data_IF_031866593215
#
_entry.id   IF_031866593215
#
_cell.length_a   1.000
_cell.length_b   1.000
_cell.length_c   1.000
_cell.angle_alpha   90.00
_cell.angle_beta   90.00
_cell.angle_gamma   90.00
#
_symmetry.space_group_name_H-M   'P 1'
#
loop_
_entity.id
_entity.type
_entity.pdbx_description
1 polymer ?
#
# COMPACT_ATOMS: atom_id res chain seq x y z
N UNK A 1 40.64 -31.83 -47.62
CA UNK A 1 40.10 -30.69 -47.10
C UNK A 1 38.84 -30.77 -46.44
N UNK A 2 38.68 -31.13 -45.26
CA UNK A 2 37.39 -31.41 -44.50
C UNK A 2 37.21 -31.71 -43.00
N UNK A 3 39.09 -32.44 -42.67
CA UNK A 3 39.27 -32.75 -41.04
C UNK A 3 39.58 -31.71 -40.23
N UNK A 4 40.52 -30.60 -40.88
CA UNK A 4 41.13 -28.96 -40.07
C UNK A 4 40.14 -28.13 -39.24
N UNK A 5 39.01 -27.93 -40.12
CA UNK A 5 37.95 -27.03 -39.64
C UNK A 5 37.31 -27.36 -38.00
N UNK A 6 36.96 -28.19 -37.78
CA UNK A 6 36.33 -28.75 -36.87
C UNK A 6 36.91 -28.20 -34.94
N UNK A 7 38.33 -28.36 -35.71
CA UNK A 7 38.93 -27.90 -33.90
C UNK A 7 39.74 -26.65 -33.74
N UNK A 8 38.79 -25.78 -34.32
CA UNK A 8 39.25 -24.42 -34.46
C UNK A 8 37.66 -24.11 -34.05
N UNK A 9 36.69 -24.42 -33.74
CA UNK A 9 34.81 -24.09 -33.51
C UNK A 9 34.93 -24.64 -31.96
N UNK A 10 35.26 -25.55 -31.31
CA UNK A 10 35.25 -25.95 -29.95
C UNK A 10 36.51 -25.04 -29.09
N UNK A 11 36.91 -24.67 -29.48
CA UNK A 11 38.02 -23.88 -28.19
C UNK A 11 37.80 -22.72 -27.97
N UNK A 12 36.87 -21.72 -29.34
CA UNK A 12 35.96 -20.06 -28.63
C UNK A 12 35.14 -20.36 -27.95
N UNK A 13 34.15 -21.37 -27.57
CA UNK A 13 32.85 -21.72 -26.96
C UNK A 13 33.38 -22.09 -25.02
N UNK A 14 34.07 -22.54 -25.19
CA UNK A 14 34.88 -22.41 -23.91
C UNK A 14 35.71 -21.48 -22.99
N UNK A 15 36.22 -20.29 -23.85
CA UNK A 15 37.43 -19.31 -23.31
C UNK A 15 36.12 -18.25 -22.49
N UNK A 16 34.14 -18.25 -23.27
CA UNK A 16 33.46 -17.05 -22.61
C UNK A 16 32.45 -17.74 -21.47
N UNK A 17 32.27 -18.80 -20.98
CA UNK A 17 31.61 -19.01 -20.10
C UNK A 17 31.91 -18.65 -17.99
N UNK A 18 33.21 -17.99 -18.08
CA UNK A 18 34.61 -18.53 -17.05
C UNK A 18 34.41 -16.79 -15.97
N UNK A 19 33.92 -15.63 -16.92
CA UNK A 19 34.31 -14.22 -16.57
C UNK A 19 33.07 -13.60 -15.87
N UNK A 20 32.11 -13.64 -15.78
CA UNK A 20 30.77 -13.00 -15.52
C UNK A 20 30.25 -13.02 -13.83
N UNK A 21 30.30 -14.49 -13.44
CA UNK A 21 30.25 -14.53 -12.25
C UNK A 21 30.64 -13.83 -10.66
N UNK A 22 31.78 -13.82 -10.47
CA UNK A 22 32.85 -13.21 -9.62
C UNK A 22 32.13 -11.86 -9.48
N UNK A 23 31.87 -11.10 -10.83
CA UNK A 23 31.82 -9.45 -10.44
C UNK A 23 30.41 -8.97 -9.98
N UNK A 24 29.48 -9.51 -9.91
CA UNK A 24 28.19 -9.27 -10.25
C UNK A 24 27.79 -9.75 -8.52
N UNK A 25 28.50 -10.69 -7.89
CA UNK A 25 28.34 -11.31 -6.61
C UNK A 25 28.97 -10.18 -5.81
N UNK A 26 29.86 -9.60 -6.10
CA UNK A 26 30.67 -8.63 -4.93
C UNK A 26 29.86 -6.73 -4.96
N UNK A 27 29.23 -6.60 -6.39
CA UNK A 27 28.48 -5.46 -6.43
C UNK A 27 27.27 -5.53 -5.70
N UNK A 28 26.43 -7.04 -5.74
CA UNK A 28 25.32 -6.86 -5.29
C UNK A 28 25.12 -7.22 -3.59
N UNK A 29 26.97 -7.36 -2.88
CA UNK A 29 26.73 -7.14 -1.63
C UNK A 29 27.36 -6.11 -0.83
N UNK A 30 27.82 -5.28 -2.02
CA UNK A 30 28.50 -3.63 -1.57
C UNK A 30 27.19 -2.90 -1.52
N UNK A 31 26.01 -3.24 -2.83
CA UNK A 31 25.10 -2.39 -2.93
C UNK A 31 24.06 -3.10 -1.77
N UNK A 32 24.13 -3.94 -0.99
CA UNK A 32 23.15 -4.77 -0.09
C UNK A 32 24.02 -3.44 1.51
N UNK A 33 25.04 -3.89 1.94
CA UNK A 33 25.37 -3.23 2.74
C UNK A 33 25.29 -1.56 2.74
N UNK A 34 25.28 -0.96 1.43
CA UNK A 34 25.32 0.62 1.37
C UNK A 34 23.61 0.75 1.58
N UNK A 35 22.43 -0.07 1.19
CA UNK A 35 20.93 0.24 1.10
C UNK A 35 20.71 0.14 3.32
N UNK A 36 21.51 -1.31 3.47
CA UNK A 36 21.57 -1.29 4.85
C UNK A 36 22.34 -0.19 5.97
N UNK A 37 22.99 0.62 5.71
CA UNK A 37 23.65 1.82 6.16
C UNK A 37 22.78 3.32 5.91
N UNK A 38 22.00 2.82 4.69
CA UNK A 38 21.18 3.78 4.19
C UNK A 38 19.92 3.78 5.22
N UNK A 39 19.55 3.03 5.61
CA UNK A 39 18.07 2.31 6.02
C UNK A 39 18.55 2.74 7.68
N UNK A 40 19.69 2.52 8.36
CA UNK A 40 20.30 3.21 9.34
C UNK A 40 19.91 4.37 9.64
N UNK A 41 20.69 5.59 8.95
CA UNK A 41 20.59 6.64 8.92
C UNK A 41 19.07 7.19 8.54
N UNK A 42 17.92 6.64 7.71
CA UNK A 42 16.85 7.00 7.85
C UNK A 42 16.14 6.87 8.85
N UNK A 43 16.39 5.68 9.74
CA UNK A 43 15.93 5.14 11.23
C UNK A 43 16.32 6.46 11.96
N UNK A 44 17.51 6.98 12.10
CA UNK A 44 17.45 7.82 12.82
C UNK A 44 17.04 9.30 12.45
N UNK A 45 16.81 9.28 10.75
CA UNK A 45 16.10 10.73 10.77
C UNK A 45 14.60 10.41 10.88
N UNK A 46 14.19 9.49 11.03
CA UNK A 46 12.67 9.08 11.16
C UNK A 46 12.26 9.11 12.83
N UNK A 47 13.51 9.05 14.13
CA UNK A 47 13.16 9.66 15.44
C UNK A 47 13.25 10.69 15.44
N UNK A 48 14.32 12.01 15.01
CA UNK A 48 14.50 12.89 14.49
C UNK A 48 13.20 14.10 14.34
N UNK A 49 12.32 13.46 13.14
CA UNK A 49 11.12 14.12 12.72
C UNK A 49 9.79 13.42 13.67
N UNK A 50 9.70 12.78 14.45
CA UNK A 50 9.40 12.28 15.32
C UNK A 50 9.04 13.08 16.43
N UNK A 51 10.40 13.19 16.86
CA UNK A 51 11.00 14.08 18.55
C UNK A 51 10.58 15.53 17.93
N UNK A 52 10.58 15.89 16.73
CA UNK A 52 10.82 17.64 16.37
C UNK A 52 9.15 18.36 17.35
N UNK A 53 9.68 19.64 17.88
CA UNK A 53 8.18 20.32 18.43
C UNK A 53 7.50 20.98 17.54
N UNK A 54 8.39 21.73 16.91
CA UNK A 54 7.39 22.20 15.52
C UNK A 54 7.99 22.08 13.95
N UNK A 55 6.84 22.26 12.85
CA UNK A 55 6.76 22.08 11.92
C UNK A 55 7.76 22.25 11.18
N UNK A 56 8.78 23.64 11.53
CA UNK A 56 9.93 23.91 10.82
C UNK A 56 11.18 22.79 10.32
N UNK A 57 11.37 23.01 12.23
CA UNK A 57 12.46 21.54 12.25
C UNK A 57 11.65 20.38 11.62
N UNK A 58 10.63 19.87 12.10
CA UNK A 58 10.26 18.65 11.06
C UNK A 58 10.25 18.48 10.11
N UNK A 59 9.68 19.43 9.20
CA UNK A 59 10.04 19.26 7.79
C UNK A 59 11.49 19.49 7.23
N UNK A 60 12.32 20.00 8.03
CA UNK A 60 13.56 19.99 7.63
C UNK A 60 14.93 19.00 7.79
N UNK A 61 13.94 18.04 8.85
CA UNK A 61 14.28 16.33 8.85
C UNK A 61 13.95 15.52 7.60
N UNK A 62 12.49 15.53 7.58
CA UNK A 62 11.71 15.26 6.59
C UNK A 62 12.60 15.50 4.84
N UNK A 63 13.54 16.56 4.84
CA UNK A 63 13.82 17.26 3.25
C UNK A 63 15.01 16.34 3.51
N UNK A 64 15.84 16.20 4.20
CA UNK A 64 17.00 15.29 4.50
C UNK A 64 16.58 13.43 4.35
N UNK A 65 15.47 13.34 4.98
CA UNK A 65 15.14 11.94 5.20
C UNK A 65 14.36 11.86 3.57
N UNK A 66 14.08 12.59 2.71
CA UNK A 66 13.19 12.27 1.03
C UNK A 66 14.99 12.51 0.72
N UNK A 67 15.82 12.91 0.68
CA UNK A 67 17.20 12.89 -0.12
C UNK A 67 17.82 11.47 0.37
N UNK A 68 17.81 11.36 1.52
CA UNK A 68 18.72 9.69 1.47
C UNK A 68 17.79 8.68 1.04
N UNK A 69 16.62 8.85 1.54
CA UNK A 69 15.59 7.96 0.85
C UNK A 69 15.72 7.70 -0.86
N UNK A 70 15.76 8.63 -1.38
CA UNK A 70 15.95 8.49 -2.83
C UNK A 70 17.46 8.27 -3.43
N UNK A 71 18.75 8.65 -2.27
CA UNK A 71 19.70 7.77 -2.92
C UNK A 71 19.69 6.16 -2.66
N UNK A 72 18.65 5.76 -1.48
CA UNK A 72 18.70 4.47 -1.64
C UNK A 72 17.94 3.62 -2.57
N UNK A 73 16.89 4.08 -2.68
CA UNK A 73 16.07 3.93 -3.84
C UNK A 73 16.96 3.97 -5.26
N UNK A 74 18.26 4.72 -5.05
CA UNK A 74 18.53 4.63 -6.89
C UNK A 74 19.38 3.29 -6.56
N UNK A 75 20.04 2.92 -5.52
CA UNK A 75 20.99 1.43 -5.52
C UNK A 75 20.71 0.64 -6.42
N UNK A 76 21.14 -0.39 -7.05
CA UNK A 76 20.95 -1.25 -7.64
C UNK A 76 20.48 -2.67 -6.08
N UNK A 77 19.10 -3.06 -7.06
CA UNK A 77 18.77 -4.09 -5.62
C UNK A 77 17.79 -3.36 -4.62
N UNK A 78 17.49 -2.21 -4.90
CA UNK A 78 16.70 -1.06 -4.02
C UNK A 78 14.98 -2.06 -4.43
N UNK A 79 14.88 -1.73 -5.16
CA UNK A 79 13.22 -2.54 -5.54
C UNK A 79 13.00 -4.20 -4.80
N UNK A 80 13.81 -4.67 -4.43
CA UNK A 80 13.81 -5.94 -3.70
C UNK A 80 14.22 -5.84 -2.31
N UNK A 81 14.91 -4.53 -2.09
CA UNK A 81 15.60 -4.37 -0.43
C UNK A 81 13.87 -4.23 0.20
N UNK A 82 13.54 -4.91 1.60
CA UNK A 82 12.30 -5.20 2.10
C UNK A 82 12.15 -3.87 2.76
N UNK A 83 13.12 -2.67 3.29
CA UNK A 83 13.16 -1.71 4.45
C UNK A 83 12.04 -2.15 5.67
N UNK A 84 12.69 -3.30 5.79
CA UNK A 84 11.04 -3.67 6.97
C UNK A 84 11.48 -3.02 8.06
N UNK A 85 12.53 -2.44 8.93
CA UNK A 85 12.95 -1.57 10.13
C UNK A 85 12.02 -0.31 9.59
N UNK A 86 11.92 0.44 8.48
CA UNK A 86 11.30 1.81 8.38
C UNK A 86 9.67 1.81 8.64
N UNK A 87 9.11 1.76 9.88
CA UNK A 87 7.93 1.82 10.72
C UNK A 87 7.22 3.01 9.94
N UNK A 88 8.01 4.45 9.72
CA UNK A 88 7.49 5.03 9.82
C UNK A 88 6.76 5.75 8.21
N UNK A 89 7.71 4.88 7.03
CA UNK A 89 7.44 4.71 6.05
C UNK A 89 6.39 3.40 5.49
N UNK A 90 5.48 3.25 5.14
CA UNK A 90 4.63 2.00 4.55
C UNK A 90 5.41 1.94 3.62
N UNK A 91 5.72 0.60 3.10
CA UNK A 91 6.58 -0.06 1.60
C UNK A 91 6.10 -1.51 1.04
N UNK A 92 5.12 -1.08 0.12
CA UNK A 92 4.38 -2.02 -0.33
C UNK A 92 4.53 -2.52 -1.70
N UNK A 93 4.54 -3.91 -2.06
CA UNK A 93 4.81 -3.65 -3.42
C UNK A 93 4.08 -4.76 -3.80
N UNK A 94 3.58 -4.63 -5.62
CA UNK A 94 2.78 -5.45 -5.52
C UNK A 94 3.21 -7.13 -5.97
N UNK A 95 2.18 -7.74 -5.84
CA UNK A 95 2.25 -9.26 -6.10
C UNK A 95 3.31 -9.95 -7.70
N UNK A 96 2.84 -9.25 -8.37
CA UNK A 96 3.29 -8.97 -10.09
C UNK A 96 4.45 -8.34 -10.00
N UNK A 97 4.90 -7.91 -9.09
CA UNK A 97 6.49 -7.22 -9.22
C UNK A 97 6.43 -6.22 -10.28
N UNK A 98 5.60 -5.56 -10.85
CA UNK A 98 5.06 -4.45 -11.33
C UNK A 98 5.53 -2.85 -10.90
N UNK A 99 5.19 -3.24 -9.53
CA UNK A 99 5.39 -1.66 -8.96
C UNK A 99 5.49 -1.98 -7.56
N UNK A 100 6.37 -0.98 -6.85
CA UNK A 100 6.79 -0.79 -5.17
C UNK A 100 6.29 0.49 -5.21
N UNK A 101 5.60 0.83 -4.05
CA UNK A 101 5.29 2.19 -3.63
C UNK A 101 5.67 2.55 -2.10
N UNK A 102 6.12 3.66 -1.77
CA UNK A 102 6.69 3.96 -0.70
C UNK A 102 5.84 5.60 -0.24
N UNK A 103 4.70 5.16 1.29
CA UNK A 103 4.11 6.23 1.13
C UNK A 103 4.17 7.14 2.95
N UNK A 104 4.22 7.55 3.29
CA UNK A 104 4.31 8.07 4.88
C UNK A 104 3.67 9.79 4.45
N UNK A 105 3.58 9.80 6.36
CA UNK A 105 2.85 11.20 6.33
C UNK A 105 3.67 11.75 7.72
N UNK A 106 3.69 13.36 7.75
CA UNK A 106 3.84 14.05 8.82
C UNK A 106 2.70 14.55 9.45
N UNK A 107 2.60 14.55 10.44
CA UNK A 107 1.59 15.63 11.22
C UNK A 107 2.12 16.87 11.54
N UNK A 108 0.91 17.70 11.26
CA UNK A 108 1.38 19.43 11.46
C UNK A 108 1.00 19.59 13.00
N UNK A 109 1.59 20.49 13.09
CA UNK A 109 1.42 21.50 15.04
C UNK A 109 -0.01 22.03 14.60
N UNK A 110 -1.10 22.46 13.64
CA UNK A 110 -2.21 22.56 13.82
C UNK A 110 -3.21 21.65 13.32
N UNK A 111 -2.47 19.89 13.95
CA UNK A 111 -3.55 18.94 13.76
C UNK A 111 -4.24 18.17 12.24
N UNK A 112 -3.13 18.45 11.44
CA UNK A 112 -3.33 18.24 9.85
C UNK A 112 -2.22 17.29 9.76
N UNK A 113 -2.04 17.18 8.76
CA UNK A 113 -1.17 15.76 7.84
C UNK A 113 -0.67 16.17 6.90
N UNK A 114 0.89 16.06 6.34
CA UNK A 114 0.93 16.27 5.18
C UNK A 114 1.93 15.29 4.56
N UNK A 115 1.55 14.31 3.18
CA UNK A 115 1.66 13.59 2.86
C UNK A 115 3.26 13.26 1.80
N UNK A 116 3.73 12.49 1.91
CA UNK A 116 4.97 12.19 0.87
C UNK A 116 4.70 10.99 0.31
N UNK A 117 5.26 10.46 -1.18
CA UNK A 117 5.29 9.59 -1.44
C UNK A 117 6.20 8.97 -2.92
N UNK A 118 6.85 8.00 -3.78
CA UNK A 118 7.12 7.58 -4.61
C UNK A 118 7.39 6.38 -4.94
N UNK A 119 6.87 6.12 -6.15
CA UNK A 119 6.49 4.95 -6.72
C UNK A 119 8.03 4.43 -7.34
N UNK A 120 8.16 3.30 -7.26
CA UNK A 120 9.77 2.40 -7.98
C UNK A 120 8.80 2.32 -8.65
N UNK A 121 9.62 2.13 -10.11
CA UNK A 121 9.21 0.72 -10.66
C UNK A 121 10.27 -0.07 -11.40
N UNK A 122 10.60 -1.24 -11.44
CA UNK A 122 11.67 -2.54 -11.52
C UNK A 122 12.39 -1.74 -12.67
N UNK A 123 13.70 -1.70 -12.79
CA UNK A 123 14.49 -1.29 -13.87
C UNK A 123 14.49 -2.47 -14.78
N UNK A 124 14.19 -1.44 -15.72
CA UNK A 124 14.65 -2.26 -17.29
C UNK A 124 16.12 -1.75 -17.32
N UNK A 125 17.19 -2.70 -17.94
CA UNK A 125 18.89 -1.99 -18.32
C UNK A 125 19.94 -1.57 -17.36
N UNK A 126 19.19 -1.65 -16.01
CA UNK A 126 20.12 -0.63 -15.26
C UNK A 126 19.63 0.14 -14.63
N UNK A 127 18.50 1.10 -15.42
CA UNK A 127 18.13 2.50 -14.87
C UNK A 127 17.04 2.28 -13.98
N UNK A 128 17.11 3.00 -12.92
CA UNK A 128 15.65 2.60 -11.73
C UNK A 128 14.96 3.90 -12.25
N UNK A 129 13.86 3.79 -12.07
CA UNK A 129 12.49 4.64 -12.24
C UNK A 129 12.06 4.60 -10.83
N UNK A 130 11.68 6.18 -10.71
CA UNK A 130 11.32 6.52 -9.66
C UNK A 130 10.41 7.65 -10.22
N UNK A 131 9.07 7.71 -9.50
CA UNK A 131 8.03 8.69 -10.13
C UNK A 131 7.32 9.21 -8.30
N UNK A 132 8.20 10.82 -8.35
CA UNK A 132 7.74 11.22 -6.77
C UNK A 132 5.72 11.38 -6.86
N UNK A 133 5.66 11.70 -5.63
CA UNK A 133 4.33 11.46 -5.76
C UNK A 133 3.99 13.50 -4.53
N UNK A 134 3.10 14.28 -5.20
CA UNK A 134 3.25 15.58 -4.63
C UNK A 134 2.08 15.41 -4.35
N UNK A 135 1.69 15.70 -2.68
CA UNK A 135 0.36 15.55 -2.14
C UNK A 135 0.07 17.27 -2.11
N UNK A 136 -0.69 17.62 -2.66
CA UNK A 136 -1.99 18.58 -3.34
C UNK A 136 -3.65 18.54 -2.49
N UNK A 137 -3.51 17.52 -1.26
CA UNK A 137 -4.60 17.17 0.00
C UNK A 137 -5.57 18.85 0.29
N UNK A 138 -4.86 19.95 0.29
CA UNK A 138 -5.12 21.26 0.75
C UNK A 138 -5.74 21.88 -0.52
N UNK A 139 -5.41 21.54 -1.83
CA UNK A 139 -6.06 21.71 -3.14
C UNK A 139 -7.08 20.79 -3.50
N UNK A 140 -7.33 19.60 -2.96
CA UNK A 140 -8.61 18.83 -3.99
C UNK A 140 -10.09 19.24 -3.34
N UNK A 141 -10.63 19.69 -4.27
CA UNK A 141 -11.72 20.03 -4.21
C UNK A 141 -13.06 18.70 -4.16
N UNK A 142 -12.61 17.83 -5.18
CA UNK A 142 -13.27 16.63 -5.56
C UNK A 142 -12.39 15.61 -5.61
N UNK A 143 -12.89 14.32 -4.34
CA UNK A 143 -11.88 13.18 -4.33
C UNK A 143 -12.44 12.47 -5.53
N UNK A 144 -13.34 12.51 -6.43
CA UNK A 144 -13.77 11.88 -7.79
C UNK A 144 -12.61 12.08 -8.68
N UNK A 145 -11.76 13.18 -9.18
CA UNK A 145 -10.93 13.30 -9.75
C UNK A 145 -9.67 12.65 -10.29
N UNK A 146 -9.70 11.47 -11.47
CA UNK A 146 -8.48 11.37 -11.99
C UNK A 146 -7.33 12.40 -11.93
N UNK A 147 -5.77 11.90 -11.12
CA UNK A 147 -5.25 12.39 -11.01
C UNK A 147 -3.69 12.13 -11.79
N UNK A 148 -3.02 12.65 -11.16
CA UNK A 148 -1.49 12.28 -11.93
C UNK A 148 -0.31 12.69 -10.67
N UNK A 149 0.94 11.82 -10.64
CA UNK A 149 1.55 11.96 -9.45
C UNK A 149 1.74 13.23 -9.11
N UNK A 150 1.68 14.45 -9.65
CA UNK A 150 2.11 15.78 -9.36
C UNK A 150 0.87 16.36 -8.45
N UNK A 151 -0.15 15.88 -8.63
CA UNK A 151 -1.51 16.17 -7.78
C UNK A 151 -2.15 15.18 -7.43
N UNK A 152 -0.98 14.57 -6.43
CA UNK A 152 -1.67 13.55 -5.84
C UNK A 152 -2.61 13.67 -4.32
N UNK A 153 -3.71 12.80 -4.25
CA UNK A 153 -4.91 12.48 -3.22
C UNK A 153 -3.87 12.35 -1.82
N UNK A 154 -2.56 11.71 -1.50
CA UNK A 154 -2.17 12.09 -0.83
C UNK A 154 -2.38 11.14 0.59
N UNK A 155 -2.20 9.99 0.87
CA UNK A 155 -2.45 8.95 1.48
C UNK A 155 -0.91 7.37 2.07
N UNK A 156 -1.23 7.30 3.15
CA UNK A 156 -0.59 6.35 3.64
C UNK A 156 -0.91 4.52 2.87
N UNK A 157 -0.45 4.26 1.91
CA UNK A 157 -1.11 2.72 1.13
C UNK A 157 -0.35 1.74 2.70
N UNK A 158 -1.06 0.62 2.87
CA UNK A 158 -0.70 -0.38 3.14
C UNK A 158 -0.73 -1.63 2.76
N UNK A 159 -1.62 -1.89 2.02
CA UNK A 159 -1.84 -3.21 0.83
C UNK A 159 -1.92 -2.29 -0.48
N UNK A 160 -1.79 -3.51 -1.44
CA UNK A 160 -1.91 -2.86 -2.75
C UNK A 160 -2.48 -4.47 -4.05
N UNK A 161 -3.69 -4.32 -3.92
CA UNK A 161 -4.32 -5.33 -5.01
C UNK A 161 -4.74 -5.27 -6.25
N UNK A 162 -3.82 -6.39 -6.98
CA UNK A 162 -4.07 -6.10 -8.61
C UNK A 162 -5.55 -7.07 -8.98
N UNK A 163 -6.01 -5.58 -10.17
CA UNK A 163 -6.76 -5.81 -10.83
C UNK A 163 -7.35 -6.02 -12.03
N UNK A 164 -7.32 -7.35 -12.22
CA UNK A 164 -7.19 -7.60 -14.33
C UNK A 164 -7.91 -7.09 -14.80
N UNK A 165 -7.98 -6.47 -16.00
CA UNK A 165 -8.52 -5.89 -17.27
C UNK A 165 -7.90 -6.45 -17.87
N UNK A 166 -8.33 -7.32 -18.43
CA UNK A 166 -8.04 -8.38 -20.33
C UNK A 166 -6.65 -8.78 -19.93
N UNK A 167 -5.62 -8.08 -20.93
CA UNK A 167 -4.34 -8.11 -20.91
C UNK A 167 -3.68 -7.23 -19.85
N UNK A 168 -4.05 -6.28 -19.20
CA UNK A 168 -3.70 -5.25 -18.43
C UNK A 168 -4.38 -5.27 -17.06
N UNK A 169 -3.65 -4.38 -16.26
CA UNK A 169 -4.03 -4.90 -14.98
C UNK A 169 -3.33 -3.33 -13.89
N UNK A 170 -4.36 -2.76 -13.37
CA UNK A 170 -4.23 -1.65 -12.22
C UNK A 170 -4.47 -2.37 -10.98
N UNK A 171 -3.97 -0.74 -9.91
CA UNK A 171 -3.65 -1.50 -8.73
C UNK A 171 -4.66 -0.73 -8.19
N UNK A 172 -5.84 -1.68 -6.96
CA UNK A 172 -6.63 -1.02 -5.89
C UNK A 172 -5.27 -1.16 -4.38
N UNK A 173 -5.04 0.24 -4.34
CA UNK A 173 -4.09 0.61 -2.91
C UNK A 173 -5.43 0.97 -2.14
N UNK A 174 -5.01 0.11 -1.27
CA UNK A 174 -5.93 -0.04 0.69
C UNK A 174 -4.84 1.27 1.32
N UNK A 175 -5.54 2.40 1.70
CA UNK A 175 -4.87 3.34 2.21
C UNK A 175 -5.66 4.03 3.52
N UNK A 176 -4.85 4.58 4.39
CA UNK A 176 -4.72 5.69 5.57
C UNK A 176 -5.02 7.49 5.04
N UNK A 177 -5.80 7.65 5.37
CA UNK A 177 -5.74 9.58 5.09
C UNK A 177 -6.06 10.42 6.75
N UNK A 178 -5.44 10.50 7.37
CA UNK A 178 -5.81 10.89 8.62
C UNK A 178 -6.31 12.22 7.85
N UNK A 179 -7.73 12.98 8.29
CA UNK A 179 -8.62 14.04 8.33
C UNK A 179 -8.36 15.14 9.09
N UNK A 180 -8.32 14.78 10.24
CA UNK A 180 -8.65 16.50 11.31
C UNK A 180 -8.61 15.79 12.83
N UNK A 181 -8.97 16.59 13.68
CA UNK A 181 -8.70 16.04 15.29
C UNK A 181 -10.06 15.11 16.06
N UNK A 182 -10.70 15.07 14.65
CA UNK A 182 -12.00 14.52 15.28
C UNK A 182 -12.36 13.04 14.55
N UNK A 183 -11.86 13.27 13.11
CA UNK A 183 -12.31 12.29 11.84
C UNK A 183 -10.95 11.63 11.17
N UNK A 184 -10.94 10.63 10.75
CA UNK A 184 -10.12 9.87 9.80
C UNK A 184 -10.67 9.12 8.83
N UNK A 185 -9.94 8.68 7.53
CA UNK A 185 -10.62 7.95 6.90
C UNK A 185 -9.70 6.83 6.32
N UNK A 186 -10.14 6.02 5.79
CA UNK A 186 -9.45 4.77 4.86
C UNK A 186 -9.90 5.32 3.49
N UNK A 187 -9.13 4.55 2.79
CA UNK A 187 -9.01 5.15 1.01
C UNK A 187 -9.20 3.75 0.20
N UNK A 188 -10.04 4.06 -0.91
CA UNK A 188 -9.69 2.80 -2.07
C UNK A 188 -9.55 3.58 -3.42
N UNK A 189 -8.18 3.39 -3.60
CA UNK A 189 -7.46 4.24 -4.51
C UNK A 189 -6.83 3.16 -6.18
N UNK A 190 -7.13 4.00 -6.69
CA UNK A 190 -7.17 2.86 -8.04
C UNK A 190 -5.73 3.25 -8.60
N UNK A 191 -4.65 2.90 -8.65
CA UNK A 191 -3.30 2.81 -9.58
C UNK A 191 -2.99 2.39 -10.80
N UNK A 192 -3.23 3.13 -12.12
CA UNK A 192 -2.85 2.56 -13.25
C UNK A 192 -1.61 2.94 -13.82
N UNK A 193 -0.50 2.01 -14.18
CA UNK A 193 0.47 2.37 -15.07
C UNK A 193 -0.10 2.12 -16.59
N UNK A 194 0.43 2.72 -17.27
CA UNK A 194 1.03 3.32 -18.71
C UNK A 194 2.01 3.47 -19.35
N UNK A 195 2.51 3.22 -19.85
CA UNK A 195 4.01 3.70 -20.50
C UNK A 195 4.84 4.11 -19.41
N UNK A 196 4.61 3.67 -18.09
CA UNK A 196 5.42 3.80 -17.10
C UNK A 196 5.18 5.35 -16.01
N UNK A 197 3.73 5.76 -17.00
CA UNK A 197 3.08 6.85 -16.63
C UNK A 197 2.19 5.93 -15.40
N UNK A 198 2.24 6.88 -13.68
CA UNK A 198 1.17 6.58 -13.15
C UNK A 198 -0.19 7.63 -13.32
N UNK A 199 -1.22 7.23 -13.00
CA UNK A 199 -2.14 7.76 -13.39
C UNK A 199 -3.16 7.30 -12.19
N UNK A 200 -4.13 8.02 -11.09
CA UNK A 200 -4.70 7.66 -10.28
C UNK A 200 -6.20 8.10 -10.32
N UNK A 201 -7.54 7.41 -9.65
CA UNK A 201 -8.39 7.39 -9.58
C UNK A 201 -9.11 7.03 -11.18
N UNK A 202 -9.22 5.45 -11.33
CA UNK A 202 -9.73 4.85 -12.72
C UNK A 202 -11.37 4.60 -12.17
N UNK A 203 -12.07 4.84 -12.87
CA UNK A 203 -13.88 4.47 -13.01
C UNK A 203 -13.72 3.20 -13.12
N UNK A 204 -13.27 2.57 -12.06
CA UNK A 204 -13.78 1.14 -11.60
C UNK A 204 -14.60 0.14 -10.88
N UNK A 205 -15.23 1.05 -9.96
CA UNK A 205 -16.80 0.35 -8.70
C UNK A 205 -17.65 0.45 -9.41
N UNK A 206 -18.44 -0.69 -8.82
CA UNK A 206 -19.88 -1.25 -10.13
C UNK A 206 -21.11 -0.95 -8.76
N UNK A 207 -21.92 -0.59 -8.73
CA UNK A 207 -22.92 -1.04 -7.57
C UNK A 207 -24.05 -0.95 -8.36
N UNK A 208 -25.06 -1.76 -8.08
CA UNK A 208 -26.50 -2.53 -8.67
C UNK A 208 -26.11 -2.65 -9.69
N UNK A 209 -24.87 -3.46 -10.40
CA UNK A 209 -24.98 -3.62 -11.94
C UNK A 209 -24.52 -2.91 -12.74
N UNK A 210 -24.06 -1.14 -12.51
CA UNK A 210 -24.15 0.35 -12.84
C UNK A 210 -22.54 0.56 -12.55
N UNK A 211 -21.95 1.18 -13.18
CA UNK A 211 -20.79 1.71 -13.01
C UNK A 211 -20.91 3.17 -12.33
N UNK A 212 -20.46 2.86 -10.79
CA UNK A 212 -20.65 4.15 -9.82
C UNK A 212 -19.93 5.43 -10.68
N UNK A 213 -20.54 6.51 -10.10
CA UNK A 213 -19.85 7.68 -10.08
C UNK A 213 -18.66 8.13 -9.76
N UNK A 214 -18.31 6.94 -8.53
CA UNK A 214 -17.01 6.91 -7.58
C UNK A 214 -16.13 6.75 -8.42
N UNK A 215 -14.74 7.38 -8.16
CA UNK A 215 -13.58 6.95 -8.66
C UNK A 215 -12.38 6.64 -7.54
N UNK A 216 -12.76 7.10 -6.38
CA UNK A 216 -12.08 6.84 -5.41
C UNK A 216 -13.19 6.80 -4.43
N UNK A 217 -12.73 5.82 -3.17
CA UNK A 217 -13.78 5.92 -2.23
C UNK A 217 -12.90 6.00 -0.83
N UNK A 218 -13.29 7.10 -0.09
CA UNK A 218 -13.26 7.75 1.12
C UNK A 218 -14.08 7.49 2.00
N UNK A 219 -13.85 6.68 2.84
CA UNK A 219 -14.37 6.18 4.33
C UNK A 219 -13.97 7.21 5.02
N UNK A 220 -14.76 7.91 5.95
CA UNK A 220 -14.99 9.16 6.86
C UNK A 220 -15.22 8.46 8.19
N UNK A 221 -14.74 8.82 8.78
CA UNK A 221 -15.56 8.08 10.38
C UNK A 221 -14.44 9.08 11.52
N UNK A 222 -15.16 8.46 13.03
CA UNK A 222 -14.68 9.22 14.13
C UNK A 222 -13.42 8.62 14.07
N UNK A 223 -12.30 8.92 14.46
CA UNK A 223 -10.73 9.12 14.68
C UNK A 223 -10.62 8.02 15.75
N UNK A 224 -11.09 8.08 16.99
CA UNK A 224 -11.32 6.90 17.98
C UNK A 224 -12.06 5.87 17.50
N UNK A 225 -12.81 5.52 16.37
CA UNK A 225 -13.17 4.07 16.45
C UNK A 225 -11.75 3.57 15.32
N UNK A 226 -11.74 2.04 14.86
CA UNK A 226 -11.51 1.85 14.12
C UNK A 226 -12.01 1.39 12.62
N UNK A 227 -11.60 0.93 11.30
CA UNK A 227 -12.77 0.42 10.60
C UNK A 227 -11.64 -0.54 9.79
N UNK A 228 -12.29 -1.57 9.57
CA UNK A 228 -11.57 -2.56 8.59
C UNK A 228 -11.66 -2.15 7.01
N UNK A 229 -10.46 -2.21 6.71
CA UNK A 229 -10.36 -2.57 5.44
C UNK A 229 -9.18 -3.22 4.60
N UNK A 230 -9.48 -4.66 3.74
CA UNK A 230 -7.92 -5.27 3.84
C UNK A 230 -8.83 -6.39 2.89
N UNK A 231 -8.03 -6.58 1.81
CA UNK A 231 -7.89 -7.85 0.98
C UNK A 231 -8.33 -8.62 1.65
N UNK A 232 -8.97 -9.83 1.51
CA UNK A 232 -9.69 -10.89 2.06
C UNK A 232 -9.48 -12.10 0.91
N UNK A 233 -8.59 -12.67 1.14
CA UNK A 233 -8.28 -14.04 0.05
C UNK A 233 -9.29 -15.51 0.02
N UNK A 234 -9.87 -15.30 0.73
CA UNK A 234 -10.42 -16.44 1.20
C UNK A 234 -12.29 -16.44 0.22
N UNK A 235 -12.99 -14.95 0.46
CA UNK A 235 -13.81 -14.41 -0.26
C UNK A 235 -13.07 -13.42 -1.52
N UNK A 236 -12.41 -13.77 -1.76
CA UNK A 236 -11.18 -13.12 -2.85
C UNK A 236 -11.82 -11.03 -3.28
N UNK A 237 -12.48 -10.38 -1.55
CA UNK A 237 -13.01 -9.42 -2.40
C UNK A 237 -11.96 -8.20 -1.27
N UNK A 238 -11.94 -6.86 -1.88
CA UNK A 238 -11.45 -5.87 -1.08
C UNK A 238 -12.51 -5.95 0.38
N UNK A 239 -13.19 -6.02 1.24
CA UNK A 239 -14.03 -6.35 2.27
C UNK A 239 -13.23 -4.87 3.45
N UNK A 240 -14.33 -4.48 3.56
CA UNK A 240 -14.89 -3.07 4.77
C UNK A 240 -16.22 -3.41 5.50
N UNK A 241 -15.61 -2.41 6.49
CA UNK A 241 -17.00 -2.44 7.52
C UNK A 241 -17.80 -1.56 7.08
N UNK A 242 -19.27 -1.61 7.11
CA UNK A 242 -20.26 -1.00 7.02
C UNK A 242 -19.96 0.36 8.53
N UNK A 243 -19.81 1.81 7.44
CA UNK A 243 -20.43 2.97 8.22
C UNK A 243 -21.36 3.30 8.70
N UNK A 244 -22.04 3.78 9.93
CA UNK A 244 -23.06 4.11 10.00
C UNK A 244 -23.22 4.80 11.50
N UNK A 245 -23.88 6.20 11.70
CA UNK A 245 -23.71 7.26 12.55
C UNK A 245 -23.96 6.47 13.92
N UNK A 246 -23.44 7.09 15.18
CA UNK A 246 -24.10 6.41 16.19
C UNK A 246 -25.71 6.64 16.43
N UNK A 247 -26.37 8.09 16.12
CA UNK A 247 -27.75 8.24 15.76
C UNK A 247 -28.11 8.58 14.71
N UNK A 248 -29.19 8.27 13.88
CA UNK A 248 -29.48 8.86 12.53
C UNK A 248 -29.52 10.21 12.16
N UNK A 249 -30.06 10.84 13.11
CA UNK A 249 -29.85 12.22 13.30
C UNK A 249 -28.72 12.90 12.94
N UNK A 250 -27.45 12.42 13.10
CA UNK A 250 -26.02 12.38 12.64
C UNK A 250 -25.83 12.17 11.33
N UNK A 251 -26.73 12.27 10.78
CA UNK A 251 -26.29 11.56 9.36
C UNK A 251 -25.43 12.56 8.46
N UNK A 252 -24.65 12.95 8.18
CA UNK A 252 -23.57 13.11 7.48
C UNK A 252 -22.31 14.06 8.05
N UNK A 253 -22.47 13.48 9.86
CA UNK A 253 -21.80 14.06 10.78
C UNK A 253 -20.70 13.37 10.83
N UNK A 254 -19.77 12.91 10.12
CA UNK A 254 -18.73 12.08 10.45
C UNK A 254 -18.04 11.31 11.38
N UNK A 255 -18.31 13.13 12.26
CA UNK A 255 -17.23 12.69 13.90
C UNK A 255 -18.64 11.78 14.48
N UNK A 256 -19.43 10.93 14.03
CA UNK A 256 -20.24 10.04 14.54
C UNK A 256 -20.49 8.91 14.24
N UNK A 257 -19.52 9.20 12.95
CA UNK A 257 -19.61 7.86 12.25
C UNK A 257 -18.79 6.59 12.99
N UNK A 258 -19.01 5.55 12.96
CA UNK A 258 -18.33 3.84 13.50
C UNK A 258 -18.83 2.83 12.53
N UNK A 259 -17.89 1.61 12.88
CA UNK A 259 -18.12 0.56 12.33
C UNK A 259 -19.97 0.27 13.28
N UNK A 260 -20.69 -0.80 12.57
CA UNK A 260 -21.86 -1.13 12.62
C UNK A 260 -21.69 -2.46 13.16
N UNK A 261 -20.38 -3.29 12.81
CA UNK A 261 -19.98 -4.54 12.88
C UNK A 261 -20.49 -5.24 11.62
N UNK A 262 -21.05 -4.49 10.94
CA UNK A 262 -21.77 -5.78 9.65
C UNK A 262 -20.44 -5.41 8.25
N UNK A 263 -20.49 -5.82 7.57
CA UNK A 263 -19.31 -5.54 6.13
C UNK A 263 -19.81 -6.12 4.63
N UNK A 264 -19.49 -4.74 4.31
CA UNK A 264 -19.44 -5.06 2.76
C UNK A 264 -17.83 -5.45 2.12
N UNK A 265 -17.89 -5.81 0.77
CA UNK A 265 -16.99 -6.21 -0.47
C UNK A 265 -17.19 -5.83 -1.57
N UNK A 266 -15.91 -5.73 -2.09
CA UNK A 266 -15.92 -5.29 -3.30
C UNK A 266 -14.96 -6.01 -4.10
N UNK A 267 -15.65 -7.42 -4.63
CA UNK A 267 -15.32 -8.29 -5.69
C UNK A 267 -14.93 -7.68 -7.31
N UNK A 268 -13.30 -8.63 -7.29
CA UNK A 268 -12.68 -8.08 -8.25
C UNK A 268 -13.32 -8.87 -9.30
N UNK A 269 -14.20 -8.95 -9.95
CA UNK A 269 -14.80 -9.42 -11.65
C UNK A 269 -14.46 -8.31 -13.04
N UNK A 270 -13.32 -8.84 -14.08
CA UNK A 270 -13.12 -8.67 -15.47
C UNK A 270 -13.21 -7.15 -15.32
N UNK A 271 -11.96 -6.68 -14.08
CA UNK A 271 -11.76 -5.47 -14.60
C UNK A 271 -12.56 -4.53 -13.93
N UNK A 272 -13.39 -4.59 -12.65
CA UNK A 272 -14.53 -4.14 -11.98
C UNK A 272 -14.15 -4.37 -11.03
N UNK A 273 -14.44 -3.55 -9.84
CA UNK A 273 -14.50 -3.71 -8.31
C UNK A 273 -16.26 -3.59 -7.54
N UNK A 274 -16.90 -4.68 -7.95
CA UNK A 274 -18.02 -4.44 -8.02
C UNK A 274 -19.01 -4.99 -6.17
N UNK A 275 -19.53 -3.82 -5.77
CA UNK A 275 -19.93 -3.68 -4.43
C UNK A 275 -21.02 -4.96 -3.67
N UNK A 276 -20.97 -5.93 -2.55
CA UNK A 276 -21.54 -6.93 -2.37
C UNK A 276 -21.86 -6.33 -0.74
N UNK A 277 -23.05 -6.30 -0.66
CA UNK A 277 -23.10 -5.67 0.83
C UNK A 277 -23.59 -6.79 1.45
N UNK A 278 -23.89 -6.38 2.81
CA UNK A 278 -23.73 -7.35 4.23
C UNK A 278 -23.43 -8.70 3.79
N UNK A 279 -21.93 -9.42 3.29
CA UNK A 279 -21.26 -10.38 3.43
C UNK A 279 -20.87 -10.54 5.09
N UNK A 280 -21.08 -12.09 5.10
CA UNK A 280 -20.59 -12.73 6.15
C UNK A 280 -19.42 -13.19 5.83
N UNK A 281 -18.55 -12.55 7.16
CA UNK A 281 -17.18 -13.07 7.37
C UNK A 281 -16.99 -14.44 8.34
N UNK A 282 -16.52 -15.81 8.16
CA UNK A 282 -16.12 -16.59 8.91
C UNK A 282 -14.75 -16.36 8.99
N UNK A 283 -14.41 -16.01 10.84
CA UNK A 283 -13.16 -16.41 11.15
C UNK A 283 -12.31 -17.74 11.03
N UNK A 284 -11.35 -17.85 10.69
CA UNK A 284 -10.45 -19.22 10.90
C UNK A 284 -10.68 -19.94 12.22
N UNK A 285 -11.14 -20.90 12.02
CA UNK A 285 -11.36 -21.98 13.53
C UNK A 285 -9.95 -21.95 14.61
N UNK A 286 -10.41 -21.08 15.99
CA UNK A 286 -8.74 -20.85 16.27
C UNK A 286 -9.34 -22.10 17.43
N UNK A 287 -7.80 -22.63 17.99
CA UNK A 287 -7.89 -23.47 19.24
C UNK A 287 -8.62 -23.12 20.17
N UNK A 288 -8.34 -21.80 20.57
CA UNK A 288 -9.58 -21.11 21.66
C UNK A 288 -11.31 -21.54 21.51
N UNK A 289 -11.62 -21.92 20.02
CA UNK A 289 -13.17 -21.98 19.99
C UNK A 289 -13.40 -23.16 21.00
N UNK A 290 -12.53 -24.34 20.87
CA UNK A 290 -12.54 -25.62 21.84
C UNK A 290 -13.21 -24.88 23.08
N UNK A 291 -12.68 -23.88 23.23
CA UNK A 291 -13.07 -23.20 24.82
C UNK A 291 -14.60 -22.31 24.67
N UNK A 292 -15.15 -22.34 23.58
CA UNK A 292 -16.24 -21.38 23.51
C UNK A 292 -17.62 -22.19 24.00
N UNK A 293 -18.25 -21.93 25.21
CA UNK A 293 -19.89 -22.77 25.49
C UNK A 293 -20.74 -21.58 24.61
N UNK A 294 -21.26 -21.93 23.92
CA UNK A 294 -22.64 -21.71 23.39
C UNK A 294 -23.26 -21.04 24.31
N UNK A 295 -23.70 -19.43 24.65
CA UNK A 295 -24.95 -19.35 25.65
C UNK A 295 -25.96 -20.27 25.39
N UNK A 296 -26.57 -20.11 24.27
CA UNK A 296 -27.55 -20.89 23.63
C UNK A 296 -27.77 -22.64 24.22
N UNK A 297 -26.56 -23.68 23.98
CA UNK A 297 -26.52 -24.80 24.62
C UNK A 297 -27.16 -24.96 25.72
N UNK A 298 -28.58 -25.62 25.70
CA UNK A 298 -29.07 -25.98 26.78
C UNK A 298 -28.86 -27.32 27.48
N UNK A 299 -27.90 -28.08 26.90
CA UNK A 299 -27.12 -29.07 27.04
C UNK A 299 -26.22 -29.72 28.48
N UNK A 300 -25.76 -28.02 28.70
CA UNK A 300 -24.52 -27.98 29.27
C UNK A 300 -25.16 -27.59 31.05
N UNK A 301 -24.98 -28.95 31.93
CA UNK A 301 -25.61 -28.28 33.11
C UNK A 301 -24.88 -27.41 34.18
N UNK A 302 -26.06 -25.97 34.85
CA UNK A 302 -25.21 -25.09 35.31
C UNK A 302 -24.14 -25.31 36.41
N UNK A 303 -23.32 -24.83 36.42
CA UNK A 303 -22.43 -25.66 37.80
C UNK A 303 -23.00 -24.71 39.09
N UNK A 304 -23.43 -25.12 39.99
CA UNK A 304 -23.90 -24.28 41.16
C UNK A 304 -22.42 -24.12 41.82
N UNK A 305 -21.92 -22.88 41.53
CA UNK A 305 -21.17 -22.67 42.82
C UNK A 305 -21.92 -22.71 44.07
N UNK A 306 -21.06 -23.10 45.02
CA UNK A 306 -21.34 -23.20 46.61
C UNK A 306 -20.80 -22.09 46.99
#
# INVERSE_FOLDING_TARGET
>A
MKKALTAFLLASYLCCAGLNTRAQQNSDISATTELTALQDSLLGLSKKIIEARENTARFEQNATFIKTLVQALRLPGSFNFGFDSLDMVSVIKSPDNAVKLYTWFVPTDEGGFRYFGTIQLPSKQGEVKLIPLIDQTSNFTDSNAVTEPKIWFGSRYYDIVPVAEGKDTYYALLGWKGNNQKTTSKVIEILSLKGGTATFGKPVFEQAGQLSTKNRLVFTYNKLNSMTLRFDKKVNMIVCDHLAPYDPAMQGNYEFYASDSSFDGYQIQKGRLKLVENIELNNDPDDQDAFYIDPLRKDIPAKKKF
#
